data_IF_408085363412
#
_entry.id   IF_408085363412
#
_cell.length_a   1.000
_cell.length_b   1.000
_cell.length_c   1.000
_cell.angle_alpha   90.00
_cell.angle_beta   90.00
_cell.angle_gamma   90.00
#
_symmetry.space_group_name_H-M   'P 1'
#
loop_
_entity.id
_entity.type
_entity.pdbx_description
1 polymer ?
#
# COMPACT_ATOMS: atom_id res chain seq x y z
N UNK A 1 5.38 -4.36 4.60
CA UNK A 1 5.13 -5.54 3.15
C UNK A 1 6.67 -4.96 2.21
N UNK A 2 7.41 -6.23 2.13
CA UNK A 2 8.50 -5.31 1.39
C UNK A 2 8.50 -6.07 -0.41
N UNK A 3 9.09 -4.57 -0.79
CA UNK A 3 9.34 -4.98 -2.04
C UNK A 3 10.92 -5.32 -2.33
N UNK A 4 10.67 -6.71 -3.51
CA UNK A 4 11.77 -7.46 -3.36
C UNK A 4 12.61 -6.59 -4.76
N UNK A 5 12.19 -6.52 -6.25
CA UNK A 5 12.56 -6.06 -6.90
C UNK A 5 11.93 -5.01 -7.55
N UNK A 6 12.15 -3.63 -8.26
CA UNK A 6 11.06 -3.09 -9.37
C UNK A 6 11.64 -2.99 -10.81
N UNK A 7 10.83 -2.98 -11.69
CA UNK A 7 11.11 -2.61 -13.22
C UNK A 7 10.31 -1.41 -14.02
N UNK A 8 11.04 -0.70 -14.83
CA UNK A 8 9.79 -0.08 -15.45
C UNK A 8 9.47 -0.54 -17.25
N UNK A 9 8.48 0.04 -17.73
CA UNK A 9 8.27 -0.18 -19.17
C UNK A 9 7.12 1.54 -19.72
N UNK A 10 8.34 2.00 -20.55
CA UNK A 10 8.15 3.27 -21.08
C UNK A 10 6.80 3.13 -21.41
N UNK A 11 7.02 1.86 -22.76
CA UNK A 11 5.94 1.63 -23.82
C UNK A 11 4.64 0.90 -23.21
N UNK A 12 4.57 0.16 -22.30
CA UNK A 12 3.54 0.03 -21.00
C UNK A 12 3.11 0.68 -20.26
N UNK A 13 4.08 2.00 -20.14
CA UNK A 13 3.21 2.94 -18.97
C UNK A 13 3.03 2.77 -17.67
N UNK A 14 3.87 1.71 -16.91
CA UNK A 14 3.76 1.30 -15.65
C UNK A 14 5.14 0.40 -15.33
N UNK A 15 5.35 0.38 -13.67
CA UNK A 15 5.99 -0.41 -13.01
C UNK A 15 5.87 -1.44 -12.87
N UNK A 16 6.83 -2.83 -13.13
CA UNK A 16 6.08 -3.76 -12.48
C UNK A 16 7.27 -4.05 -11.01
N UNK A 17 6.36 -4.59 -10.32
CA UNK A 17 6.48 -4.34 -8.94
C UNK A 17 6.67 -5.60 -8.32
N UNK A 18 7.86 -6.45 -7.93
CA UNK A 18 8.31 -7.79 -7.12
C UNK A 18 7.95 -7.31 -5.56
N UNK A 19 7.48 -8.34 -4.61
CA UNK A 19 6.61 -8.52 -3.45
C UNK A 19 6.34 -9.70 -3.19
N UNK A 20 7.12 -10.52 -2.37
CA UNK A 20 7.56 -11.89 -2.02
C UNK A 20 7.89 -13.02 -3.64
N UNK A 21 7.22 -13.60 -3.97
CA UNK A 21 6.79 -14.82 -5.41
C UNK A 21 6.26 -13.44 -6.44
N UNK A 22 5.19 -12.39 -6.25
CA UNK A 22 3.44 -12.01 -6.86
C UNK A 22 4.34 -10.60 -7.67
N UNK A 23 4.19 -10.59 -9.16
CA UNK A 23 4.50 -9.60 -9.57
C UNK A 23 3.37 -8.52 -10.14
N UNK A 24 2.80 -7.29 -9.56
CA UNK A 24 1.88 -6.08 -9.76
C UNK A 24 2.55 -5.36 -10.70
N UNK A 25 1.80 -4.76 -11.43
CA UNK A 25 1.49 -3.51 -12.32
C UNK A 25 1.22 -2.39 -11.91
N UNK A 26 1.80 -1.55 -11.59
CA UNK A 26 1.47 0.15 -10.86
C UNK A 26 1.43 0.84 -12.49
N UNK A 27 0.25 1.65 -12.63
CA UNK A 27 0.43 2.50 -13.70
C UNK A 27 0.88 3.97 -13.56
N UNK A 28 1.76 4.58 -14.73
CA UNK A 28 1.87 5.72 -14.39
C UNK A 28 0.99 6.78 -14.66
N UNK A 29 0.16 6.88 -15.03
CA UNK A 29 -1.50 7.25 -14.16
C UNK A 29 -1.52 7.34 -13.04
N UNK A 30 -0.66 6.91 -11.97
CA UNK A 30 -0.91 6.81 -10.50
C UNK A 30 0.18 7.69 -9.52
N UNK A 31 0.60 8.41 -10.66
CA UNK A 31 2.18 8.83 -10.13
C UNK A 31 1.77 10.00 -9.53
N UNK A 32 2.17 10.94 -8.65
CA UNK A 32 2.27 12.53 -8.41
C UNK A 32 3.35 13.25 -9.53
N UNK A 33 4.87 12.52 -10.32
CA UNK A 33 5.68 13.05 -10.93
C UNK A 33 5.02 12.16 -12.59
N UNK A 34 4.14 12.34 -13.31
CA UNK A 34 3.96 11.71 -14.45
C UNK A 34 4.45 11.77 -15.58
N UNK A 35 5.06 10.67 -15.74
CA UNK A 35 6.32 10.92 -16.97
C UNK A 35 5.31 11.15 -18.48
N UNK A 36 5.97 12.00 -19.25
CA UNK A 36 5.39 12.13 -20.60
C UNK A 36 6.27 11.31 -21.65
N UNK A 37 6.23 11.97 -23.16
CA UNK A 37 6.60 11.08 -23.93
C UNK A 37 7.70 12.26 -24.39
N UNK A 38 8.01 13.16 -24.12
CA UNK A 38 9.21 14.17 -23.84
C UNK A 38 10.58 13.57 -22.36
N UNK A 39 9.42 13.55 -21.11
CA UNK A 39 9.92 13.14 -20.13
C UNK A 39 9.52 12.00 -19.49
N UNK A 40 10.89 11.06 -19.78
CA UNK A 40 10.42 8.93 -19.46
C UNK A 40 11.19 8.93 -18.55
N UNK A 41 10.34 7.80 -17.67
CA UNK A 41 11.20 7.04 -16.66
C UNK A 41 12.64 6.31 -16.97
N UNK A 42 13.72 6.97 -16.64
CA UNK A 42 15.04 6.38 -16.75
C UNK A 42 15.84 5.47 -15.91
N UNK A 43 15.25 5.61 -14.42
CA UNK A 43 15.62 4.92 -13.18
C UNK A 43 14.17 4.37 -12.26
N UNK A 44 14.28 3.22 -11.97
CA UNK A 44 13.45 2.93 -10.77
C UNK A 44 14.46 2.04 -9.92
N UNK A 45 14.47 2.11 -8.31
CA UNK A 45 14.85 1.60 -7.77
C UNK A 45 14.08 1.18 -6.20
N UNK A 46 14.25 0.14 -5.58
CA UNK A 46 13.65 -0.15 -4.38
C UNK A 46 14.71 0.91 -3.27
N UNK A 47 13.98 1.55 -2.41
CA UNK A 47 14.35 2.42 -1.39
C UNK A 47 14.34 1.89 -0.03
N UNK A 48 16.03 1.97 0.66
CA UNK A 48 15.81 1.09 1.57
C UNK A 48 15.79 2.01 2.69
N UNK A 49 15.94 2.99 2.67
CA UNK A 49 15.52 4.28 3.64
C UNK A 49 14.19 4.51 3.83
N UNK A 50 13.43 3.78 2.82
CA UNK A 50 11.92 3.90 3.03
C UNK A 50 11.67 1.89 3.54
N UNK A 51 12.53 1.49 4.31
CA UNK A 51 12.14 0.08 4.50
C UNK A 51 12.49 -1.44 3.60
N UNK A 52 12.35 -0.45 2.34
CA UNK A 52 11.97 -1.42 1.16
C UNK A 52 10.50 -1.38 0.99
N UNK A 53 9.84 -0.84 1.74
CA UNK A 53 8.20 -0.69 1.42
C UNK A 53 7.98 0.38 0.43
N UNK A 54 8.73 0.71 -0.47
CA UNK A 54 8.82 1.79 -1.11
C UNK A 54 10.10 1.37 -2.36
N UNK A 55 9.56 2.33 -3.26
CA UNK A 55 10.52 2.37 -4.36
C UNK A 55 10.61 4.26 -5.13
N UNK A 56 11.87 4.81 -5.12
CA UNK A 56 12.16 6.12 -6.02
C UNK A 56 12.41 5.86 -7.57
N UNK A 57 11.68 6.77 -8.26
CA UNK A 57 11.82 6.57 -9.87
C UNK A 57 12.21 7.99 -10.32
N UNK A 58 13.14 8.20 -11.17
CA UNK A 58 13.35 9.63 -12.24
C UNK A 58 12.99 9.57 -13.35
N UNK A 59 13.07 10.95 -13.65
CA UNK A 59 12.80 11.03 -14.90
C UNK A 59 13.75 11.67 -15.97
N UNK A 60 13.93 11.78 -17.09
CA UNK A 60 14.73 12.33 -17.69
C UNK A 60 14.93 13.60 -17.37
N UNK A 61 14.05 14.32 -16.51
CA UNK A 61 14.08 16.42 -16.16
C UNK A 61 14.77 15.86 -14.76
N UNK A 62 15.23 15.01 -14.51
CA UNK A 62 15.63 14.97 -13.22
C UNK A 62 14.42 14.98 -11.90
N UNK A 63 12.94 15.00 -12.39
CA UNK A 63 12.88 14.84 -11.18
C UNK A 63 11.97 13.40 -11.00
N UNK A 64 11.93 13.54 -10.01
CA UNK A 64 11.66 12.21 -9.17
C UNK A 64 10.73 12.09 -8.38
N UNK A 65 10.25 10.90 -8.21
CA UNK A 65 9.11 10.29 -7.45
C UNK A 65 9.03 9.51 -6.45
N UNK A 66 8.23 9.17 -5.77
CA UNK A 66 8.19 7.74 -4.84
C UNK A 66 6.88 7.01 -4.94
N UNK A 67 6.70 5.71 -4.97
CA UNK A 67 5.53 4.86 -4.40
C UNK A 67 6.12 4.26 -3.40
N UNK A 68 4.83 4.11 -2.66
CA UNK A 68 5.04 2.97 -1.20
C UNK A 68 4.07 1.99 -1.82
N UNK A 69 4.70 0.69 -1.22
CA UNK A 69 3.65 -0.88 -1.93
C UNK A 69 2.36 -0.97 -1.63
N UNK A 70 1.75 0.21 -0.62
CA UNK A 70 0.18 -0.04 -0.42
C UNK A 70 -0.29 0.53 -1.65
N UNK A 71 0.15 1.69 -2.55
CA UNK A 71 -0.51 2.29 -3.38
C UNK A 71 -0.44 1.34 -4.16
N UNK A 72 0.75 -0.10 -4.34
CA UNK A 72 0.75 -0.64 -5.26
C UNK A 72 -0.47 -1.77 -5.07
N UNK A 73 -0.99 -2.36 -3.87
CA UNK A 73 -1.46 -3.76 -3.47
C UNK A 73 -2.94 -3.26 -3.32
N UNK A 74 -3.20 -1.63 -3.19
CA UNK A 74 -4.56 -0.98 -3.11
C UNK A 74 -4.75 -1.01 -4.94
N UNK A 75 -4.20 -0.61 -6.15
CA UNK A 75 -4.65 -0.52 -7.18
C UNK A 75 -4.58 -1.67 -7.52
N UNK A 76 -3.83 -2.65 -6.94
CA UNK A 76 -4.26 -3.90 -7.35
C UNK A 76 -5.35 -4.85 -6.48
N UNK A 77 -5.96 -4.16 -5.79
CA UNK A 77 -6.88 -5.29 -5.13
C UNK A 77 -6.14 -6.56 -4.55
N UNK A 78 -4.86 -6.21 -4.08
CA UNK A 78 -4.65 -7.32 -3.03
C UNK A 78 -5.50 -8.23 -2.06
N UNK A 79 -5.79 -8.94 -2.21
CA UNK A 79 -6.89 -9.93 -1.09
C UNK A 79 -6.44 -9.51 0.33
N UNK A 80 -5.22 -9.86 0.75
CA UNK A 80 -4.61 -9.98 1.83
C UNK A 80 -4.53 -8.82 2.52
N UNK A 81 -3.88 -7.55 1.40
CA UNK A 81 -4.42 -6.25 1.93
C UNK A 81 -5.21 -5.60 2.20
N UNK A 82 -6.25 -5.79 0.95
CA UNK A 82 -8.09 -5.35 1.45
C UNK A 82 -8.35 -6.18 2.42
N UNK A 83 -8.30 -7.12 3.22
CA UNK A 83 -8.75 -7.72 4.21
C UNK A 83 -7.96 -6.80 5.47
N UNK A 84 -6.89 -7.01 5.60
CA UNK A 84 -6.23 -6.16 6.59
C UNK A 84 -6.85 -4.97 6.70
N UNK A 85 -6.41 -4.15 5.69
CA UNK A 85 -6.90 -2.98 5.62
C UNK A 85 -8.69 -2.40 6.03
N UNK A 86 -9.50 -3.56 5.92
CA UNK A 86 -10.90 -3.65 6.33
C UNK A 86 -10.80 -3.98 8.05
N UNK A 87 -10.08 -5.25 7.94
CA UNK A 87 -10.30 -5.49 9.23
C UNK A 87 -9.84 -4.49 10.32
N UNK A 88 -8.64 -3.70 10.12
CA UNK A 88 -8.01 -2.48 10.77
C UNK A 88 -9.36 -1.10 11.13
N UNK A 89 -10.18 -0.93 9.86
CA UNK A 89 -11.23 0.15 9.51
C UNK A 89 -12.13 -0.63 10.56
N UNK A 90 -12.57 -1.98 10.75
CA UNK A 90 -13.69 -2.12 11.72
C UNK A 90 -13.19 -2.47 12.84
N UNK A 91 -11.57 -2.27 13.10
CA UNK A 91 -10.77 -2.41 14.60
C UNK A 91 -11.52 -0.68 15.49
N UNK A 92 -11.09 0.07 14.45
CA UNK A 92 -11.36 1.35 14.77
C UNK A 92 -12.80 1.62 15.28
N UNK A 93 -13.70 1.46 14.16
CA UNK A 93 -14.81 1.54 14.39
C UNK A 93 -15.73 1.13 15.77
N UNK A 94 -15.07 -0.38 16.03
CA UNK A 94 -15.23 -1.29 17.03
C UNK A 94 -15.15 -0.36 18.25
N UNK A 95 -13.61 0.04 18.53
CA UNK A 95 -13.45 0.58 19.48
C UNK A 95 -14.24 1.95 19.55
N UNK A 96 -13.87 2.66 18.61
CA UNK A 96 -15.14 3.92 18.91
C UNK A 96 -16.43 3.97 19.43
N UNK A 97 -16.94 3.11 18.85
CA UNK A 97 -18.70 2.38 19.15
C UNK A 97 -18.35 1.87 20.82
N UNK A 98 -17.00 1.20 21.06
CA UNK A 98 -17.23 0.50 22.67
C UNK A 98 -16.77 1.96 23.36
N UNK A 99 -16.24 2.81 23.18
CA UNK A 99 -16.02 4.23 23.53
C UNK A 99 -16.88 4.99 24.00
N UNK A 100 -18.27 5.37 23.30
CA UNK A 100 -19.47 5.95 23.85
C UNK A 100 -20.40 5.19 23.69
N UNK A 101 -20.49 3.63 24.25
CA UNK A 101 -21.43 2.74 24.42
C UNK A 101 -21.43 3.05 26.09
N UNK A 102 -22.51 2.89 27.16
CA UNK A 102 -22.97 3.10 28.33
C UNK A 102 -22.46 1.30 29.08
N UNK A 103 -21.85 0.36 27.50
CA UNK A 103 -22.08 -1.13 27.77
C UNK A 103 -20.58 -1.20 28.79
N UNK A 104 -20.52 -1.69 29.87
CA UNK A 104 -19.19 -2.43 30.64
C UNK A 104 -18.51 -3.14 29.78
N UNK A 105 -16.97 -3.08 30.34
CA UNK A 105 -16.16 -4.13 29.54
C UNK A 105 -16.73 -5.53 29.44
N UNK A 106 -17.11 -6.01 30.98
CA UNK A 106 -17.80 -7.24 30.80
C UNK A 106 -18.55 -7.81 30.10
N UNK A 107 -19.43 -6.72 30.16
CA UNK A 107 -21.13 -6.84 29.20
C UNK A 107 -20.76 -7.21 27.91
N UNK A 108 -19.70 -6.55 27.38
CA UNK A 108 -19.43 -6.49 26.06
C UNK A 108 -18.83 -8.26 25.96
N UNK A 109 -18.05 -8.47 26.92
CA UNK A 109 -17.47 -10.03 26.67
C UNK A 109 -18.25 -10.66 26.58
N UNK A 110 -19.13 -10.52 27.85
CA UNK A 110 -19.89 -11.69 27.68
C UNK A 110 -21.29 -11.29 26.23
N UNK A 111 -21.31 -10.71 25.28
CA UNK A 111 -22.24 -11.03 24.49
C UNK A 111 -21.73 -11.20 23.33
N UNK A 112 -20.12 -10.92 23.39
CA UNK A 112 -19.51 -11.67 22.47
C UNK A 112 -18.91 -12.95 22.59
N UNK A 113 -18.87 -13.47 23.78
CA UNK A 113 -18.78 -15.32 24.02
C UNK A 113 -17.18 -15.17 24.03
N UNK A 114 -16.89 -14.12 24.46
CA UNK A 114 -14.62 -13.93 24.36
C UNK A 114 -14.35 -13.86 25.74
N UNK A 115 -12.63 -14.24 26.10
CA UNK A 115 -12.82 -14.48 27.45
C UNK A 115 -12.16 -13.19 28.09
N UNK A 116 -12.11 -13.28 29.28
CA UNK A 116 -11.88 -11.83 30.00
C UNK A 116 -10.04 -11.84 30.14
N UNK A 117 -9.78 -11.14 29.03
CA UNK A 117 -8.20 -10.61 29.19
C UNK A 117 -8.17 -9.18 29.44
#
# INVERSE_FOLDING_TARGET
>A
MKISSVSFNNRRKGFLVKIKSNGFWFPYARLDAAPTSEDKVVRALVDAELGREGFTYMLESGREGTVHVEQVLEYNQDPAYMRDTLLYKLTLEAQNRVKKSSLSKREIIRRLGTSAT
#
